data_IF_321553053858
#
_entry.id   IF_321553053858
#
_cell.length_a   1.000
_cell.length_b   1.000
_cell.length_c   1.000
_cell.angle_alpha   90.00
_cell.angle_beta   90.00
_cell.angle_gamma   90.00
#
_symmetry.space_group_name_H-M   'P 1'
#
loop_
_entity.id
_entity.type
_entity.pdbx_description
1 polymer ?
#
# COMPACT_ATOMS: atom_id res chain seq x y z
N UNK A 1 -18.99 -15.34 14.65
CA UNK A 1 -18.97 -14.02 14.00
C UNK A 1 -19.45 -12.80 15.39
N UNK A 2 -20.02 -13.11 16.72
CA UNK A 2 -20.18 -11.72 17.30
C UNK A 2 -19.20 -11.69 18.43
N UNK A 3 -18.22 -12.49 18.39
CA UNK A 3 -17.28 -12.41 19.41
C UNK A 3 -16.25 -11.77 18.26
N UNK A 4 -16.20 -12.29 17.34
CA UNK A 4 -15.37 -12.28 15.72
C UNK A 4 -15.36 -10.38 15.59
N UNK A 5 -16.35 -10.30 15.74
CA UNK A 5 -16.62 -8.51 15.14
C UNK A 5 -16.23 -7.83 16.50
N UNK A 6 -16.57 -8.34 17.59
CA UNK A 6 -16.27 -7.29 19.35
C UNK A 6 -14.61 -7.44 19.23
N UNK A 7 -13.50 -8.11 18.89
CA UNK A 7 -12.28 -8.19 18.98
C UNK A 7 -11.88 -7.50 17.29
N UNK A 8 -12.77 -7.28 16.58
CA UNK A 8 -12.07 -6.89 15.18
C UNK A 8 -11.99 -4.82 16.13
N UNK A 9 -13.02 -4.95 16.51
CA UNK A 9 -12.80 -3.22 17.17
C UNK A 9 -11.78 -3.43 17.95
N UNK A 10 -11.58 -4.21 19.08
CA UNK A 10 -10.62 -4.51 19.57
C UNK A 10 -9.13 -4.28 19.71
N UNK A 11 -8.57 -5.02 18.32
CA UNK A 11 -7.43 -5.23 17.20
C UNK A 11 -7.24 -3.59 16.68
N UNK A 12 -8.78 -2.90 16.13
CA UNK A 12 -8.77 -1.55 15.59
C UNK A 12 -8.32 -0.58 16.93
N UNK A 13 -8.94 -0.55 17.87
CA UNK A 13 -8.09 0.06 19.12
C UNK A 13 -6.74 0.23 19.28
N UNK A 14 -6.23 -1.02 19.26
CA UNK A 14 -4.87 -1.14 19.58
C UNK A 14 -3.81 -0.69 18.02
N UNK A 15 -4.46 -0.74 16.83
CA UNK A 15 -3.81 0.10 16.14
C UNK A 15 -4.16 1.45 15.91
N UNK A 16 -5.25 2.10 16.52
CA UNK A 16 -5.00 3.47 16.89
C UNK A 16 -4.15 4.14 18.24
N UNK A 17 -4.33 3.66 18.85
CA UNK A 17 -3.87 4.20 20.32
C UNK A 17 -2.26 3.53 19.65
N UNK A 18 -1.60 2.98 18.51
CA UNK A 18 0.10 2.68 17.94
C UNK A 18 0.06 3.73 17.53
N UNK A 19 -0.90 4.47 16.08
CA UNK A 19 -1.07 5.48 15.70
C UNK A 19 -0.51 6.88 16.32
N UNK A 20 -1.66 6.60 17.40
CA UNK A 20 -1.99 7.98 17.98
C UNK A 20 -0.16 8.35 19.23
N UNK A 21 0.24 6.67 19.23
CA UNK A 21 1.84 6.85 20.28
C UNK A 21 2.90 7.30 19.15
N UNK A 22 2.38 7.11 18.03
CA UNK A 22 3.62 7.54 16.74
C UNK A 22 3.56 8.83 16.51
N UNK A 23 2.26 9.62 16.41
CA UNK A 23 2.23 10.94 16.38
C UNK A 23 2.73 11.99 17.70
N UNK A 24 2.64 11.26 18.67
CA UNK A 24 2.97 12.22 20.24
C UNK A 24 4.16 11.86 20.09
N UNK A 25 4.63 11.09 20.20
CA UNK A 25 6.55 10.86 19.74
C UNK A 25 7.10 11.78 19.09
N UNK A 26 6.55 11.61 17.66
CA UNK A 26 7.17 13.04 16.49
C UNK A 26 6.51 14.31 17.34
N UNK A 27 5.55 14.63 18.53
CA UNK A 27 4.97 16.05 18.95
C UNK A 27 6.14 16.79 19.51
N UNK A 28 6.90 15.73 20.61
CA UNK A 28 7.39 15.61 22.23
C UNK A 28 8.96 15.40 21.77
N UNK A 29 9.35 14.37 21.00
CA UNK A 29 10.64 13.74 21.65
C UNK A 29 10.82 13.67 20.06
N UNK A 30 11.11 15.03 18.74
CA UNK A 30 11.71 14.12 17.76
C UNK A 30 11.98 15.61 17.38
N UNK A 31 12.83 15.67 15.96
CA UNK A 31 13.45 17.01 15.20
C UNK A 31 12.63 16.96 14.06
N UNK A 32 11.58 16.74 14.37
CA UNK A 32 10.58 17.14 13.02
C UNK A 32 10.39 18.41 12.47
N UNK A 33 10.49 19.87 12.94
CA UNK A 33 10.42 21.05 12.40
C UNK A 33 12.03 21.37 11.70
N UNK A 34 12.87 21.24 12.83
CA UNK A 34 14.33 20.96 12.12
C UNK A 34 14.30 20.22 10.63
N UNK A 35 13.88 18.85 10.73
CA UNK A 35 13.89 17.70 9.55
C UNK A 35 13.33 18.78 8.64
N UNK A 36 11.89 19.24 8.68
CA UNK A 36 11.17 19.79 7.41
C UNK A 36 12.12 20.72 6.99
N UNK A 37 12.50 21.68 7.85
CA UNK A 37 13.33 22.56 6.90
C UNK A 37 14.50 22.34 6.34
N UNK A 38 15.50 21.16 6.45
CA UNK A 38 16.38 20.56 6.32
C UNK A 38 16.55 18.69 6.34
N UNK A 39 15.51 18.67 5.01
CA UNK A 39 15.25 16.98 4.79
C UNK A 39 16.32 16.16 4.37
N UNK A 40 17.19 16.53 3.42
CA UNK A 40 18.55 15.77 3.12
C UNK A 40 19.21 15.76 3.80
N UNK A 41 19.85 16.68 4.73
CA UNK A 41 21.07 16.80 5.86
C UNK A 41 20.60 15.97 6.95
N UNK A 42 19.06 16.49 7.55
CA UNK A 42 18.95 15.68 9.67
C UNK A 42 18.24 14.54 8.90
N UNK A 43 18.88 13.65 9.83
CA UNK A 43 18.34 12.25 10.25
C UNK A 43 17.21 12.24 10.81
N UNK A 44 15.85 11.78 10.55
CA UNK A 44 14.40 11.26 11.21
C UNK A 44 14.70 10.24 12.53
N UNK A 45 14.29 11.37 13.53
CA UNK A 45 14.54 10.88 14.64
C UNK A 45 13.38 11.13 15.69
N UNK A 46 12.78 10.18 16.13
CA UNK A 46 11.37 10.12 17.54
C UNK A 46 11.28 9.65 18.97
N UNK A 47 12.43 9.15 18.86
CA UNK A 47 12.58 8.59 20.35
C UNK A 47 14.21 8.83 20.99
N UNK A 48 13.91 9.31 22.13
CA UNK A 48 15.29 9.74 23.20
C UNK A 48 15.23 8.68 24.71
N UNK A 49 16.90 8.12 24.38
CA UNK A 49 16.83 6.94 25.77
C UNK A 49 16.59 7.56 26.79
N UNK A 50 16.25 7.50 28.18
CA UNK A 50 16.63 8.08 29.81
C UNK A 50 18.41 7.59 29.94
N UNK A 51 18.84 8.90 30.76
CA UNK A 51 20.35 9.09 31.17
C UNK A 51 20.29 7.33 32.71
N UNK A 52 20.31 6.71 32.68
CA UNK A 52 20.20 5.38 33.39
C UNK A 52 20.97 4.97 33.69
N UNK A 53 21.84 3.99 32.39
CA UNK A 53 22.91 3.11 32.61
C UNK A 53 23.87 3.47 31.50
N UNK A 54 24.25 4.70 31.19
CA UNK A 54 25.22 4.83 29.79
C UNK A 54 24.37 4.91 28.49
N UNK A 55 23.33 4.27 28.75
CA UNK A 55 21.79 4.02 27.15
C UNK A 55 22.06 4.85 26.75
N UNK A 56 22.16 6.20 27.06
CA UNK A 56 22.63 7.35 26.60
C UNK A 56 23.05 7.70 25.46
N UNK A 57 24.30 6.65 25.43
CA UNK A 57 25.19 6.10 23.83
C UNK A 57 24.70 6.40 23.06
N UNK A 58 23.25 5.73 23.26
CA UNK A 58 21.84 5.51 21.60
C UNK A 58 21.19 6.76 21.25
N UNK A 59 21.26 7.61 21.98
CA UNK A 59 20.89 9.22 22.00
C UNK A 59 21.86 9.54 20.57
N UNK A 60 22.10 9.60 19.43
CA UNK A 60 23.29 10.13 18.61
C UNK A 60 23.33 11.16 17.99
N UNK A 61 23.96 11.75 17.77
CA UNK A 61 23.37 13.25 17.01
C UNK A 61 23.31 12.83 15.66
N UNK A 62 22.06 13.31 15.43
CA UNK A 62 21.16 13.36 14.14
C UNK A 62 20.90 14.41 13.21
N UNK A 63 21.55 15.89 13.85
CA UNK A 63 21.62 17.06 12.96
C UNK A 63 20.23 17.22 13.71
N UNK A 64 19.95 19.29 13.79
CA UNK A 64 19.51 19.70 13.92
C UNK A 64 18.69 20.15 16.07
N UNK A 65 20.55 20.42 15.32
CA UNK A 65 20.71 20.13 17.86
C UNK A 65 19.69 19.49 18.82
N UNK A 66 19.60 17.87 17.94
CA UNK A 66 18.99 16.95 18.96
C UNK A 66 19.69 15.57 18.73
N UNK A 67 19.66 15.16 19.79
CA UNK A 67 20.08 13.85 19.92
C UNK A 67 19.03 12.73 20.18
N UNK A 68 19.32 11.35 19.97
CA UNK A 68 18.17 10.68 20.02
C UNK A 68 18.13 9.62 19.04
N UNK A 69 17.84 8.61 18.63
CA UNK A 69 17.89 7.45 18.18
C UNK A 69 17.34 7.93 16.78
N UNK A 70 17.78 7.16 15.70
CA UNK A 70 17.60 7.32 14.46
C UNK A 70 16.32 6.71 14.13
N UNK A 71 15.28 7.16 13.46
CA UNK A 71 14.32 5.69 13.22
C UNK A 71 14.09 5.66 11.21
N UNK A 72 13.61 4.64 11.13
CA UNK A 72 13.42 3.87 10.06
C UNK A 72 12.27 3.76 9.30
N UNK A 73 10.88 3.89 10.33
CA UNK A 73 9.68 4.14 9.81
C UNK A 73 8.90 4.67 8.64
N UNK A 74 9.80 6.46 8.18
CA UNK A 74 9.25 7.22 7.49
C UNK A 74 8.04 7.53 7.61
N UNK A 75 7.95 7.99 8.73
CA UNK A 75 6.44 8.51 9.37
C UNK A 75 6.93 10.47 9.24
N UNK A 76 8.63 10.69 8.91
CA UNK A 76 8.65 12.08 9.02
C UNK A 76 8.26 12.59 7.12
N UNK A 77 8.21 11.56 6.42
CA UNK A 77 7.88 11.70 4.86
C UNK A 77 6.54 11.51 4.74
N UNK A 78 5.98 11.06 5.31
CA UNK A 78 4.45 11.26 5.62
C UNK A 78 4.14 12.35 6.02
N UNK A 79 4.64 12.55 7.11
CA UNK A 79 3.43 13.96 7.83
C UNK A 79 4.24 14.81 7.19
N UNK A 80 4.93 15.73 6.15
CA UNK A 80 5.61 16.14 5.27
C UNK A 80 4.52 16.11 4.08
N UNK A 81 4.43 14.37 3.25
CA UNK A 81 3.50 14.60 2.15
C UNK A 81 1.74 15.19 2.70
N UNK A 82 1.66 14.80 4.13
CA UNK A 82 0.11 15.11 4.51
C UNK A 82 -0.09 16.52 4.66
N UNK A 83 1.30 17.76 4.61
CA UNK A 83 1.19 19.07 4.60
C UNK A 83 1.36 19.56 6.31
N UNK A 84 1.70 18.64 7.14
CA UNK A 84 2.32 18.73 8.72
C UNK A 84 3.17 19.45 8.70
N UNK A 85 3.24 21.02 8.87
CA UNK A 85 4.33 21.61 9.64
C UNK A 85 4.32 21.99 10.88
N UNK A 86 4.38 21.40 11.57
CA UNK A 86 4.50 21.83 13.10
C UNK A 86 4.47 20.66 13.98
N UNK A 87 4.95 20.59 15.06
CA UNK A 87 4.22 19.61 16.41
C UNK A 87 3.45 19.49 16.93
N UNK A 88 2.50 21.14 16.72
CA UNK A 88 1.12 21.00 17.26
C UNK A 88 0.15 20.58 16.36
N UNK A 89 0.29 19.88 14.94
CA UNK A 89 -0.49 19.47 14.78
C UNK A 89 -0.50 17.98 14.77
N UNK A 90 0.47 17.22 15.16
CA UNK A 90 1.14 15.95 15.00
C UNK A 90 0.27 15.88 16.82
N UNK A 91 0.48 16.94 17.49
CA UNK A 91 -0.11 16.42 18.97
C UNK A 91 -1.43 16.40 18.96
N UNK A 92 -2.88 17.38 18.33
CA UNK A 92 -3.86 17.03 18.06
C UNK A 92 -4.13 15.57 17.17
N UNK A 93 -3.42 15.55 16.14
CA UNK A 93 -3.76 14.09 15.52
C UNK A 93 -3.54 13.09 16.43
N UNK A 94 -2.37 12.78 17.41
CA UNK A 94 -2.28 12.03 18.17
C UNK A 94 -3.64 11.89 19.16
N UNK A 95 -4.13 12.98 19.83
CA UNK A 95 -5.49 12.77 20.50
C UNK A 95 -6.63 12.95 19.83
N UNK A 96 -6.77 12.59 18.48
CA UNK A 96 -7.82 12.44 17.78
C UNK A 96 -7.48 10.94 17.50
N UNK A 97 -6.27 10.14 17.40
CA UNK A 97 -6.31 8.85 17.39
C UNK A 97 -6.57 8.14 19.08
N UNK A 98 -5.94 8.72 19.68
CA UNK A 98 -6.35 8.47 21.72
C UNK A 98 -7.55 8.09 21.30
N UNK A 99 -8.62 9.12 21.04
CA UNK A 99 -10.25 9.28 21.19
C UNK A 99 -10.74 8.35 20.08
N UNK A 100 -10.25 8.45 19.02
CA UNK A 100 -10.95 7.11 18.22
C UNK A 100 -10.35 5.31 19.05
N UNK A 101 -9.25 5.66 19.30
CA UNK A 101 -9.15 4.10 19.83
C UNK A 101 -10.29 4.05 21.06
N UNK A 102 -10.68 4.94 22.35
CA UNK A 102 -11.54 4.55 23.23
C UNK A 102 -12.76 4.65 22.47
N UNK A 103 -13.02 5.31 21.17
CA UNK A 103 -14.54 5.08 20.48
C UNK A 103 -14.58 3.23 20.41
N UNK A 104 -13.48 2.87 19.61
CA UNK A 104 -13.49 1.60 19.12
C UNK A 104 -13.59 0.56 20.27
N UNK A 105 -12.90 0.72 20.95
CA UNK A 105 -13.43 -0.16 22.75
C UNK A 105 -14.82 0.31 22.87
N UNK A 106 -15.62 1.09 23.14
CA UNK A 106 -16.45 1.34 23.16
C UNK A 106 -17.62 0.42 22.26
N UNK A 107 -17.01 0.36 21.11
CA UNK A 107 -18.09 0.06 19.65
C UNK A 107 -17.78 -1.86 19.87
N UNK A 108 -16.94 -1.94 20.45
CA UNK A 108 -16.72 -3.58 20.55
C UNK A 108 -17.01 -4.17 21.63
N UNK A 109 -17.06 -3.22 22.99
CA UNK A 109 -18.05 -3.67 23.74
C UNK A 109 -19.28 -3.62 23.49
N UNK A 110 -20.50 -2.37 22.99
CA UNK A 110 -21.57 -1.99 22.51
C UNK A 110 -22.23 -3.59 21.61
N UNK A 111 -21.54 -3.80 20.91
CA UNK A 111 -22.20 -4.80 19.63
C UNK A 111 -21.72 -6.10 20.24
N UNK A 112 -21.93 -5.97 21.42
CA UNK A 112 -21.46 -7.49 22.25
C UNK A 112 -22.00 -7.65 23.16
N UNK A 113 -22.04 -6.85 24.12
CA UNK A 113 -22.93 -6.76 25.78
C UNK A 113 -24.32 -6.14 25.04
N UNK A 114 -24.60 -4.94 24.83
CA UNK A 114 -25.81 -4.71 24.52
C UNK A 114 -26.39 -4.68 23.19
N UNK A 115 -25.91 -4.48 22.10
CA UNK A 115 -26.18 -4.29 20.80
C UNK A 115 -25.93 -5.91 19.22
N UNK A 116 -26.10 -6.92 20.29
CA UNK A 116 -25.43 -7.70 19.51
C UNK A 116 -26.25 -8.10 18.20
N UNK A 117 -25.37 -8.06 16.99
CA UNK A 117 -25.52 -8.21 15.83
C UNK A 117 -26.19 -9.91 15.44
N UNK A 118 -27.36 -10.31 14.83
CA UNK A 118 -27.42 -11.77 14.37
C UNK A 118 -27.02 -11.91 13.18
N UNK A 119 -27.12 -13.23 13.28
CA UNK A 119 -25.82 -14.16 12.15
C UNK A 119 -26.48 -13.26 10.68
N UNK A 120 -27.92 -13.29 10.80
CA UNK A 120 -28.40 -13.09 9.20
C UNK A 120 -27.77 -11.61 8.44
N UNK A 121 -27.40 -10.86 9.83
CA UNK A 121 -26.55 -9.58 9.10
C UNK A 121 -25.22 -9.75 8.87
N UNK A 122 -24.35 -10.94 9.09
CA UNK A 122 -23.32 -10.99 9.18
C UNK A 122 -23.07 -12.19 7.90
N UNK A 123 -24.23 -12.62 7.54
CA UNK A 123 -24.26 -12.86 6.40
C UNK A 123 -24.45 -12.77 4.97
N UNK A 124 -24.94 -11.04 5.49
CA UNK A 124 -25.52 -10.39 4.21
C UNK A 124 -23.95 -9.59 3.17
N UNK A 125 -23.60 -10.55 2.72
CA UNK A 125 -22.06 -10.60 1.49
C UNK A 125 -22.54 -9.46 0.71
N UNK A 126 -23.67 -9.12 0.32
CA UNK A 126 -24.22 -8.46 -0.76
C UNK A 126 -23.58 -6.75 -0.32
N UNK A 127 -24.06 -6.56 0.58
CA UNK A 127 -24.83 -5.40 1.63
C UNK A 127 -22.92 -5.11 2.34
N UNK A 128 -22.04 -5.81 2.82
CA UNK A 128 -20.94 -5.74 3.58
C UNK A 128 -20.14 -5.89 1.85
N UNK A 129 -19.79 -6.20 0.60
CA UNK A 129 -19.12 -5.55 -0.25
C UNK A 129 -19.47 -4.22 -0.81
N UNK A 130 -21.04 -4.17 -1.16
CA UNK A 130 -21.22 -2.98 -1.29
C UNK A 130 -20.53 -1.60 -0.75
N UNK A 131 -21.11 -1.67 0.71
CA UNK A 131 -20.42 -0.77 1.68
C UNK A 131 -18.90 -0.67 1.98
N UNK A 132 -18.34 -1.78 1.71
CA UNK A 132 -16.51 -1.62 1.41
C UNK A 132 -16.10 -0.95 0.73
N UNK A 133 -16.58 -1.68 -0.69
CA UNK A 133 -16.33 -1.10 -1.94
C UNK A 133 -16.66 0.22 -1.94
N UNK A 134 -17.95 0.60 -2.11
CA UNK A 134 -18.59 2.07 -2.01
C UNK A 134 -18.09 3.41 -0.90
N UNK A 135 -18.43 2.67 -0.10
CA UNK A 135 -17.75 3.80 1.48
C UNK A 135 -16.34 3.83 1.97
N UNK A 136 -15.80 2.24 2.11
CA UNK A 136 -14.98 2.57 3.18
C UNK A 136 -13.04 2.73 2.29
N UNK A 137 -13.76 2.21 0.99
CA UNK A 137 -12.56 2.10 -0.12
C UNK A 137 -12.66 3.12 -0.96
N UNK A 138 -14.20 3.31 -1.65
CA UNK A 138 -14.62 4.66 -2.39
C UNK A 138 -14.30 5.93 -2.17
N UNK A 139 -15.31 6.53 -0.59
CA UNK A 139 -15.26 7.71 0.08
C UNK A 139 -14.35 7.99 0.82
N UNK A 140 -13.34 6.69 0.95
CA UNK A 140 -11.71 6.83 2.00
C UNK A 140 -10.97 7.50 0.75
N UNK A 141 -11.04 6.45 -0.08
CA UNK A 141 -9.96 7.34 -1.39
C UNK A 141 -10.12 9.03 -1.83
N UNK A 142 -12.16 9.17 -1.96
CA UNK A 142 -11.98 10.30 -2.06
C UNK A 142 -11.82 11.12 -0.99
N UNK A 143 -12.35 11.11 -0.07
CA UNK A 143 -11.78 12.33 1.73
C UNK A 143 -10.35 12.42 1.35
N UNK A 144 -9.79 11.53 0.98
CA UNK A 144 -7.86 11.59 0.73
C UNK A 144 -7.46 12.36 -0.25
N UNK A 145 -8.28 12.07 -1.71
CA UNK A 145 -8.11 13.32 -2.51
C UNK A 145 -8.78 14.80 -2.37
N UNK A 146 -9.56 15.11 -1.50
CA UNK A 146 -10.04 16.25 -1.38
C UNK A 146 -8.97 16.68 -0.09
N UNK A 147 -8.42 15.95 1.27
CA UNK A 147 -6.97 16.62 1.96
C UNK A 147 -5.89 17.17 1.16
N UNK A 148 -5.19 15.99 0.22
CA UNK A 148 -4.50 15.98 -0.85
C UNK A 148 -4.52 17.29 -1.38
N UNK A 149 -5.79 17.38 -2.27
CA UNK A 149 -6.11 19.04 -3.34
C UNK A 149 -5.92 20.05 -2.60
N UNK A 150 -6.44 20.07 -1.40
CA UNK A 150 -7.17 21.07 -0.29
C UNK A 150 -5.88 21.37 0.52
N UNK A 151 -4.98 20.67 1.22
CA UNK A 151 -3.99 20.75 2.36
C UNK A 151 -2.86 20.27 1.77
N UNK A 152 -2.31 19.36 1.47
CA UNK A 152 -0.89 18.81 1.12
C UNK A 152 -0.79 19.19 -0.35
N UNK A 153 -1.36 19.64 -1.11
CA UNK A 153 -0.73 20.00 -2.46
C UNK A 153 -0.12 21.50 -2.42
N UNK A 154 -0.86 22.84 -1.87
CA UNK A 154 -0.30 23.92 -1.66
C UNK A 154 0.59 24.06 -0.94
N UNK A 155 0.35 23.25 0.38
CA UNK A 155 1.74 23.24 1.67
C UNK A 155 2.79 22.80 0.58
N UNK A 156 3.10 21.86 -0.03
CA UNK A 156 4.04 21.30 -0.75
C UNK A 156 4.95 21.59 -1.72
N UNK A 157 3.78 22.48 -2.14
CA UNK A 157 4.14 23.25 -3.51
C UNK A 157 5.38 24.93 -2.49
N UNK A 158 4.97 25.22 -1.50
CA UNK A 158 5.59 26.22 -0.88
C UNK A 158 6.84 25.40 -0.03
N UNK A 159 6.76 24.33 0.78
CA UNK A 159 7.94 23.69 0.97
C UNK A 159 8.92 23.11 0.02
N UNK A 160 8.34 23.03 -1.08
CA UNK A 160 9.55 22.62 -2.21
C UNK A 160 9.89 23.60 -3.50
N UNK A 161 8.84 25.09 -3.35
CA UNK A 161 9.73 26.47 -3.14
C UNK A 161 10.48 27.02 -2.70
N UNK A 162 11.16 25.87 -1.04
CA UNK A 162 11.83 26.65 -0.17
C UNK A 162 11.80 27.59 1.02
N UNK A 163 9.88 27.98 1.03
CA UNK A 163 9.26 28.60 1.93
C UNK A 163 9.62 28.02 3.00
N UNK A 164 10.23 28.69 4.50
CA UNK A 164 10.29 28.17 5.49
C UNK A 164 8.76 27.48 6.00
N UNK A 165 8.57 26.57 6.61
CA UNK A 165 7.60 26.14 7.60
C UNK A 165 6.85 26.95 8.63
N UNK A 166 7.40 27.71 8.80
CA UNK A 166 6.68 28.48 9.75
C UNK A 166 6.05 30.13 8.78
N UNK A 167 6.80 30.13 7.53
CA UNK A 167 6.11 30.76 6.51
C UNK A 167 5.11 30.72 6.20
N UNK A 168 4.19 29.57 5.92
CA UNK A 168 3.43 28.61 5.32
C UNK A 168 2.52 29.03 6.22
N UNK A 169 1.30 29.36 5.54
CA UNK A 169 0.01 29.45 5.75
C UNK A 169 -0.13 28.21 6.17
N UNK A 170 -1.49 28.50 7.39
CA UNK A 170 -2.01 27.65 8.42
C UNK A 170 -2.91 26.91 7.20
N UNK A 171 -3.07 25.51 7.14
CA UNK A 171 -3.88 24.48 6.19
C UNK A 171 -5.64 25.46 5.94
N UNK A 172 -6.24 25.70 6.88
CA UNK A 172 -7.55 26.88 7.22
C UNK A 172 -7.73 27.71 6.15
N UNK A 173 -6.00 28.54 5.81
CA UNK A 173 -6.22 29.80 5.18
C UNK A 173 -6.45 29.53 3.89
N UNK A 174 -5.63 28.11 3.18
CA UNK A 174 -5.67 27.96 1.90
C UNK A 174 -7.57 27.25 1.76
N UNK A 175 -8.58 27.05 2.72
CA UNK A 175 -10.05 26.32 2.63
C UNK A 175 -10.45 27.54 2.36
N UNK A 176 -10.30 28.54 2.83
CA UNK A 176 -11.34 30.15 2.86
C UNK A 176 -10.69 30.97 2.32
N UNK A 177 -9.22 31.00 2.04
CA UNK A 177 -9.20 32.50 0.94
C UNK A 177 -8.79 31.54 -0.30
N UNK A 178 -9.76 31.88 -0.99
CA UNK A 178 -9.72 31.17 -2.47
C UNK A 178 -8.74 31.66 -3.03
N UNK A 179 -8.74 33.27 -3.11
CA UNK A 179 -7.18 33.90 -3.51
C UNK A 179 -5.59 33.30 -3.34
N UNK A 180 -5.36 32.97 -2.00
CA UNK A 180 -4.36 32.34 -2.05
C UNK A 180 -4.04 30.97 -2.62
N UNK A 181 -5.28 29.78 -2.70
CA UNK A 181 -5.03 28.85 -3.58
C UNK A 181 -5.14 29.03 -4.86
N UNK A 182 -5.82 30.17 -5.31
CA UNK A 182 -5.46 30.57 -6.77
C UNK A 182 -4.15 31.00 -7.46
N UNK A 183 -3.75 32.01 -6.29
CA UNK A 183 -1.96 32.07 -6.86
C UNK A 183 -0.84 30.73 -6.81
N UNK A 184 -1.45 29.80 -5.99
CA UNK A 184 -0.48 28.79 -6.35
C UNK A 184 -1.45 27.84 -7.84
N UNK A 185 -2.37 27.49 -8.24
CA UNK A 185 -3.60 26.52 -8.48
C UNK A 185 -4.68 27.93 -9.83
N UNK A 186 -4.08 28.65 -10.66
CA UNK A 186 -5.20 29.39 -11.31
C UNK A 186 -6.52 28.75 -11.55
N UNK A 187 -6.48 27.64 -11.64
CA UNK A 187 -8.05 27.15 -12.11
C UNK A 187 -8.86 27.14 -11.07
N UNK A 188 -8.53 27.30 -9.68
CA UNK A 188 -9.39 27.56 -8.45
C UNK A 188 -10.45 28.67 -8.47
N UNK A 189 -9.83 29.53 -9.25
CA UNK A 189 -10.70 31.12 -9.69
C UNK A 189 -11.67 30.26 -10.54
N UNK A 190 -11.60 29.25 -11.52
CA UNK A 190 -13.07 29.38 -12.05
C UNK A 190 -14.11 27.80 -11.31
N UNK A 191 -13.41 27.68 -9.78
CA UNK A 191 -14.72 26.88 -8.86
C UNK A 191 -14.78 25.74 -9.39
N UNK A 192 -16.16 25.67 -9.34
CA UNK A 192 -16.71 24.54 -9.32
C UNK A 192 -17.47 24.14 -10.87
N UNK A 193 -17.90 25.50 -11.23
CA UNK A 193 -18.30 25.05 -12.84
C UNK A 193 -17.54 24.05 -13.85
N UNK A 194 -16.55 24.16 -14.32
CA UNK A 194 -15.64 23.48 -15.17
C UNK A 194 -16.00 21.48 -14.36
N UNK A 195 -16.68 21.26 -12.86
CA UNK A 195 -16.67 19.52 -12.83
C UNK A 195 -18.06 19.90 -13.23
N UNK A 196 -19.03 20.79 -13.21
CA UNK A 196 -20.11 20.16 -13.14
C UNK A 196 -20.77 20.57 -14.69
N UNK A 197 -20.13 21.32 -15.45
CA UNK A 197 -20.06 21.41 -16.90
C UNK A 197 -19.42 20.07 -17.76
N UNK A 198 -18.39 19.17 -17.20
CA UNK A 198 -17.84 18.36 -17.70
C UNK A 198 -16.49 18.92 -18.49
N UNK A 199 -16.10 20.05 -17.90
CA UNK A 199 -15.29 20.39 -18.67
C UNK A 199 -13.89 20.38 -17.88
N UNK A 200 -13.73 19.40 -17.76
CA UNK A 200 -12.81 19.11 -16.68
C UNK A 200 -11.20 19.25 -16.73
N UNK A 201 -11.29 19.42 -18.07
CA UNK A 201 -9.57 19.78 -18.59
C UNK A 201 -9.24 21.23 -17.78
N UNK A 202 -9.83 21.77 -16.93
CA UNK A 202 -9.68 22.98 -16.77
C UNK A 202 -8.69 22.83 -15.19
N UNK A 203 -8.87 21.53 -14.49
CA UNK A 203 -8.34 20.81 -13.08
C UNK A 203 -6.54 20.79 -13.47
N UNK A 204 -6.00 20.61 -14.66
CA UNK A 204 -5.07 20.61 -15.08
C UNK A 204 -3.60 20.62 -14.15
N UNK A 205 -3.62 21.75 -13.41
CA UNK A 205 -2.84 22.27 -12.42
C UNK A 205 -2.58 21.56 -11.14
N UNK A 206 -3.95 20.97 -10.75
CA UNK A 206 -3.54 20.26 -9.42
C UNK A 206 -3.68 18.82 -9.45
N UNK A 207 -4.21 18.05 -10.52
CA UNK A 207 -5.08 16.80 -11.41
C UNK A 207 -3.47 16.59 -12.03
N UNK A 208 -2.93 16.25 -12.32
CA UNK A 208 -1.76 15.98 -13.26
C UNK A 208 -1.51 14.31 -13.87
N UNK A 209 -0.57 14.33 -14.68
CA UNK A 209 -0.56 13.01 -15.22
C UNK A 209 0.97 12.88 -15.55
N UNK A 210 1.77 13.49 -14.69
CA UNK A 210 2.98 13.83 -15.25
C UNK A 210 4.02 12.41 -15.35
N UNK A 211 3.76 11.25 -14.41
CA UNK A 211 4.56 10.06 -14.36
C UNK A 211 5.68 10.34 -13.85
N UNK A 212 6.58 9.66 -13.07
CA UNK A 212 7.64 9.36 -12.81
C UNK A 212 8.15 10.22 -11.02
N UNK A 213 9.01 10.79 -11.28
CA UNK A 213 9.22 11.52 -10.08
C UNK A 213 9.44 13.07 -9.60
N UNK A 214 9.12 13.72 -8.79
CA UNK A 214 9.46 15.17 -8.49
C UNK A 214 11.17 15.26 -8.56
N UNK A 215 11.76 15.58 -9.18
CA UNK A 215 12.96 16.17 -9.24
C UNK A 215 13.90 17.05 -8.08
N UNK A 216 13.38 17.39 -6.95
CA UNK A 216 13.27 18.15 -5.90
C UNK A 216 13.23 17.14 -4.77
N UNK A 217 12.35 16.68 -4.98
CA UNK A 217 11.66 15.33 -3.50
C UNK A 217 12.49 14.22 -3.70
N UNK A 218 12.11 13.64 -5.28
CA UNK A 218 12.72 12.52 -5.16
C UNK A 218 11.65 11.48 -4.82
N UNK A 219 10.46 11.67 -4.72
CA UNK A 219 9.11 11.18 -4.26
C UNK A 219 8.05 11.47 -5.76
N UNK A 220 7.04 11.01 -5.97
CA UNK A 220 5.73 10.75 -6.64
C UNK A 220 5.64 12.17 -6.45
N UNK A 221 5.05 12.68 -7.88
CA UNK A 221 4.35 13.77 -7.80
C UNK A 221 3.00 13.88 -7.05
N UNK A 222 2.86 14.63 -5.84
CA UNK A 222 1.28 14.36 -5.24
C UNK A 222 0.21 15.23 -5.69
N UNK A 223 0.50 15.99 -7.04
CA UNK A 223 -0.31 16.01 -8.38
C UNK A 223 -1.06 14.88 -9.03
N UNK A 224 -0.21 14.02 -9.03
CA UNK A 224 -0.19 12.30 -9.95
C UNK A 224 -1.06 11.45 -8.76
N UNK A 225 -0.91 11.69 -7.49
CA UNK A 225 -1.48 11.01 -6.09
C UNK A 225 -2.51 11.28 -6.04
N UNK A 226 -3.20 12.74 -5.88
CA UNK A 226 -4.44 13.26 -6.15
C UNK A 226 -5.28 12.64 -7.05
N UNK A 227 -5.08 12.91 -8.20
CA UNK A 227 -5.41 12.22 -9.57
C UNK A 227 -5.62 10.82 -9.41
N UNK A 228 -4.82 10.21 -8.89
CA UNK A 228 -4.97 8.32 -8.83
C UNK A 228 -5.93 8.13 -7.55
N UNK A 229 -6.06 9.07 -6.86
CA UNK A 229 -6.89 8.66 -5.56
C UNK A 229 -8.22 8.93 -5.96
N UNK A 230 -8.06 10.37 -6.81
CA UNK A 230 -9.63 10.32 -7.52
C UNK A 230 -10.19 9.43 -8.29
N UNK A 231 -9.37 9.28 -9.19
CA UNK A 231 -9.83 7.76 -9.92
C UNK A 231 -10.12 6.90 -9.36
N UNK A 232 -9.46 5.93 -8.36
CA UNK A 232 -9.30 5.04 -7.65
C UNK A 232 -10.88 5.10 -6.83
N UNK A 233 -11.45 5.97 -6.35
CA UNK A 233 -12.76 6.63 -5.77
C UNK A 233 -13.76 6.19 -6.13
N UNK A 234 -13.96 6.91 -7.68
CA UNK A 234 -14.87 6.39 -8.37
C UNK A 234 -14.84 5.26 -9.10
N UNK A 235 -13.72 4.79 -9.19
CA UNK A 235 -13.31 3.02 -9.85
C UNK A 235 -14.71 2.49 -8.54
N UNK A 236 -14.07 2.35 -7.28
CA UNK A 236 -14.86 1.88 -6.05
C UNK A 236 -16.07 2.29 -5.49
N UNK A 237 -16.59 3.73 -5.69
CA UNK A 237 -17.88 3.97 -5.48
C UNK A 237 -18.82 3.22 -6.67
N UNK A 238 -18.37 2.93 -8.06
CA UNK A 238 -19.11 2.30 -9.09
C UNK A 238 -19.08 0.97 -9.13
N UNK A 239 -18.15 0.61 -8.36
CA UNK A 239 -18.04 -1.03 -8.03
C UNK A 239 -18.88 -1.52 -6.96
N UNK A 240 -18.92 -0.25 -5.90
CA UNK A 240 -19.71 -1.01 -4.86
C UNK A 240 -21.28 -0.53 -5.29
N UNK A 241 -21.97 -0.24 -6.58
CA UNK A 241 -23.20 -0.42 -6.74
C UNK A 241 -23.46 -1.97 -7.34
N UNK A 242 -22.38 -2.79 -7.61
CA UNK A 242 -22.57 -4.06 -8.31
C UNK A 242 -23.66 -5.13 -7.86
N UNK A 243 -23.93 -5.42 -6.30
CA UNK A 243 -24.38 -6.19 -6.11
C UNK A 243 -25.79 -6.22 -5.68
N UNK A 244 -27.01 -7.00 -6.17
CA UNK A 244 -28.01 -6.52 -5.26
C UNK A 244 -28.54 -6.57 -3.87
N UNK A 245 -29.29 -5.38 -3.48
CA UNK A 245 -29.53 -5.37 -2.27
C UNK A 245 -31.54 -5.22 -2.62
N UNK A 246 -31.97 -4.37 -1.53
CA UNK A 246 -33.22 -4.11 -1.14
C UNK A 246 -34.39 -3.74 -1.89
N UNK A 247 -33.33 -2.67 -3.08
CA UNK A 247 -34.05 -2.21 -4.46
C UNK A 247 -34.29 -3.07 -5.47
N UNK A 248 -33.81 -4.33 -5.32
CA UNK A 248 -34.28 -5.33 -6.35
C UNK A 248 -33.08 -5.06 -7.69
N UNK A 249 -32.21 -3.80 -7.83
CA UNK A 249 -31.35 -3.55 -9.14
C UNK A 249 -30.30 -4.13 -8.61
N UNK A 250 -29.26 -4.91 -9.41
CA UNK A 250 -27.73 -5.22 -9.08
C UNK A 250 -27.62 -6.92 -9.19
N UNK A 251 -27.00 -7.29 -8.97
CA UNK A 251 -25.93 -9.37 -9.41
C UNK A 251 -26.31 -9.97 -7.65
N UNK A 252 -26.68 -10.96 -8.18
CA UNK A 252 -26.89 -11.36 -6.40
C UNK A 252 -25.67 -12.41 -6.52
N UNK A 253 -24.48 -12.51 -5.53
CA UNK A 253 -23.13 -13.34 -5.82
C UNK A 253 -23.67 -15.00 -5.95
N UNK A 254 -24.42 -15.41 -5.23
CA UNK A 254 -24.43 -16.78 -6.04
C UNK A 254 -25.09 -16.95 -7.22
N UNK A 255 -25.82 -16.30 -7.64
CA UNK A 255 -26.70 -16.51 -9.00
C UNK A 255 -25.54 -15.94 -9.71
N UNK A 256 -24.09 -15.38 -9.73
CA UNK A 256 -23.14 -15.31 -10.32
C UNK A 256 -22.45 -16.61 -10.53
N UNK A 257 -21.93 -16.86 -9.30
CA UNK A 257 -21.31 -18.08 -8.76
C UNK A 257 -21.92 -19.29 -9.77
N UNK A 258 -22.82 -19.86 -9.47
CA UNK A 258 -23.61 -20.88 -10.04
C UNK A 258 -23.94 -20.91 -11.43
N UNK A 259 -24.05 -19.50 -11.94
CA UNK A 259 -24.20 -19.55 -13.43
C UNK A 259 -22.53 -19.77 -14.20
N UNK A 260 -21.42 -19.56 -13.57
CA UNK A 260 -20.31 -19.91 -13.80
C UNK A 260 -20.18 -21.74 -14.30
N UNK A 261 -20.33 -22.44 -14.81
CA UNK A 261 -19.52 -23.62 -14.85
C UNK A 261 -18.86 -23.89 -16.42
N UNK A 262 -18.17 -24.83 -16.54
CA UNK A 262 -17.61 -25.37 -18.21
C UNK A 262 -17.19 -26.93 -18.05
N UNK A 263 -17.23 -27.19 -19.35
CA UNK A 263 -17.30 -28.82 -19.25
C UNK A 263 -16.60 -29.51 -19.02
N UNK A 264 -15.18 -29.12 -18.41
CA UNK A 264 -14.17 -30.03 -17.32
C UNK A 264 -14.84 -29.42 -15.82
N UNK A 265 -15.52 -28.83 -15.35
CA UNK A 265 -15.25 -28.20 -14.39
C UNK A 265 -16.54 -28.76 -13.59
N UNK A 266 -16.85 -29.77 -14.27
CA UNK A 266 -18.59 -30.41 -13.46
C UNK A 266 -19.45 -29.36 -12.53
N UNK A 267 -19.73 -29.27 -11.69
CA UNK A 267 -20.71 -28.09 -10.86
C UNK A 267 -20.42 -26.60 -10.79
N UNK A 268 -18.63 -26.87 -11.21
CA UNK A 268 -18.01 -25.07 -11.21
C UNK A 268 -17.83 -24.52 -9.76
N UNK A 269 -18.86 -23.24 -9.89
CA UNK A 269 -18.99 -22.66 -8.13
C UNK A 269 -19.82 -22.81 -7.20
N UNK A 270 -20.72 -24.17 -8.02
CA UNK A 270 -21.63 -24.07 -6.73
C UNK A 270 -21.46 -24.63 -5.41
N UNK A 271 -22.05 -24.35 -4.13
CA UNK A 271 -21.64 -24.35 -3.03
C UNK A 271 -20.49 -23.22 -2.53
N UNK A 272 -19.78 -22.61 -3.21
CA UNK A 272 -19.24 -21.15 -2.71
C UNK A 272 -19.35 -20.38 -2.04
N UNK A 273 -20.49 -19.82 -2.44
CA UNK A 273 -21.31 -18.88 -1.48
C UNK A 273 -21.51 -19.55 -0.06
N UNK A 274 -22.01 -20.54 -0.29
CA UNK A 274 -22.35 -20.58 1.33
C UNK A 274 -21.28 -20.98 2.16
N UNK A 275 -20.33 -22.18 1.82
CA UNK A 275 -18.93 -21.75 2.32
C UNK A 275 -18.28 -20.42 2.56
N UNK A 276 -18.56 -19.25 1.74
CA UNK A 276 -18.03 -18.11 2.21
C UNK A 276 -18.83 -17.52 3.18
N UNK A 277 -20.26 -17.62 3.49
CA UNK A 277 -20.94 -16.88 4.35
C UNK A 277 -21.10 -18.19 5.52
N UNK A 278 -20.96 -19.28 5.81
CA UNK A 278 -20.45 -20.05 6.99
C UNK A 278 -19.09 -19.99 7.33
N UNK A 279 -18.48 -20.34 7.02
CA UNK A 279 -16.96 -20.51 7.62
C UNK A 279 -16.03 -19.23 7.63
N UNK A 280 -15.91 -18.81 9.11
CA UNK A 280 -15.08 -17.96 8.80
C UNK A 280 -13.62 -17.81 8.65
N UNK A 281 -13.26 -18.98 8.51
CA UNK A 281 -11.65 -19.76 8.33
C UNK A 281 -11.51 -19.66 6.70
N UNK A 282 -12.67 -20.50 6.00
CA UNK A 282 -12.76 -20.25 4.71
C UNK A 282 -12.40 -18.32 4.33
N UNK A 283 -13.15 -17.58 4.81
CA UNK A 283 -13.21 -16.42 4.39
C UNK A 283 -11.39 -15.56 5.56
N UNK A 284 -11.06 -15.96 5.97
CA UNK A 284 -9.95 -15.44 6.63
C UNK A 284 -9.14 -15.99 5.96
N UNK A 285 -9.07 -17.16 4.93
CA UNK A 285 -7.72 -17.94 4.47
C UNK A 285 -7.61 -17.31 3.39
N UNK A 286 -8.57 -16.87 2.51
CA UNK A 286 -8.89 -15.83 1.14
C UNK A 286 -8.34 -14.60 1.64
N UNK A 287 -9.04 -14.29 2.53
CA UNK A 287 -8.01 -12.37 2.96
C UNK A 287 -6.63 -12.46 3.58
N UNK A 288 -6.39 -13.45 3.90
CA UNK A 288 -4.85 -13.54 4.36
C UNK A 288 -4.12 -13.85 3.22
N UNK A 289 -4.33 -14.76 2.39
CA UNK A 289 -3.61 -15.03 0.86
C UNK A 289 -3.66 -13.45 0.25
N UNK A 290 -4.63 -12.97 -0.15
CA UNK A 290 -5.03 -11.51 -1.00
C UNK A 290 -3.85 -10.16 -0.02
N UNK A 291 -4.42 -10.14 1.14
CA UNK A 291 -3.41 -9.44 1.89
C UNK A 291 -2.55 -9.91 1.80
N UNK A 292 -1.77 -10.98 2.40
CA UNK A 292 0.16 -11.09 2.22
C UNK A 292 0.38 -10.94 0.96
N UNK A 293 -0.22 -10.73 -0.25
CA UNK A 293 0.16 -10.85 -1.48
C UNK A 293 0.27 -9.64 -1.84
N UNK A 294 -0.79 -8.86 -1.56
CA UNK A 294 -0.66 -7.21 -1.24
C UNK A 294 0.43 -6.28 -0.89
N UNK A 295 0.58 -6.82 0.44
CA UNK A 295 1.86 -5.79 0.70
C UNK A 295 2.93 -6.29 0.60
N UNK A 296 3.31 -7.42 -0.41
CA UNK A 296 4.60 -8.17 -1.35
C UNK A 296 4.34 -7.25 -2.05
N UNK A 297 3.56 -6.81 -2.49
CA UNK A 297 3.25 -5.81 -3.82
C UNK A 297 3.65 -4.78 -3.60
N UNK A 298 2.95 -4.30 -2.50
CA UNK A 298 2.98 -2.66 -1.65
C UNK A 298 4.98 -2.08 -1.49
N UNK A 299 5.34 -3.55 -0.86
CA UNK A 299 6.67 -3.40 -0.82
C UNK A 299 7.59 -3.34 -2.30
N UNK A 300 7.96 -3.86 -3.49
CA UNK A 300 7.81 -3.59 -4.88
C UNK A 300 7.69 -2.39 -5.42
N UNK A 301 5.84 -1.78 -4.76
CA UNK A 301 5.68 -0.84 -5.70
C UNK A 301 6.47 0.53 -5.11
N UNK A 302 6.65 0.53 -3.87
CA UNK A 302 7.38 1.58 -2.81
C UNK A 302 8.66 1.90 -3.32
N UNK A 303 9.78 0.67 -3.27
CA UNK A 303 10.59 1.00 -3.56
C UNK A 303 11.21 1.39 -5.10
N UNK A 304 10.70 1.22 -6.12
CA UNK A 304 10.42 1.46 -7.05
C UNK A 304 9.99 2.77 -7.59
N UNK A 305 8.60 2.47 -6.91
CA UNK A 305 8.00 4.34 -7.20
C UNK A 305 8.30 4.81 -5.91
N UNK A 306 9.19 5.85 -5.14
CA UNK A 306 8.98 6.31 -3.82
C UNK A 306 7.57 7.31 -3.95
N UNK A 307 6.56 6.81 -2.78
CA UNK A 307 5.52 7.80 -3.18
C UNK A 307 5.54 9.08 -1.90
N UNK A 308 6.54 9.03 -1.33
CA UNK A 308 7.27 10.25 -0.41
C UNK A 308 7.75 11.10 -0.59
N UNK A 309 7.93 12.29 -0.33
CA UNK A 309 8.82 13.44 -0.59
C UNK A 309 10.29 13.18 0.32
N UNK A 310 11.76 13.02 -0.22
CA UNK A 310 12.61 12.75 0.34
C UNK A 310 12.75 11.03 0.81
N UNK A 311 11.79 10.43 0.73
CA UNK A 311 12.21 9.33 1.10
C UNK A 311 13.01 8.31 0.37
N UNK A 312 13.03 8.33 -0.71
CA UNK A 312 14.09 7.71 -2.09
C UNK A 312 15.38 8.05 -1.95
N UNK A 313 15.82 9.15 -1.23
CA UNK A 313 17.33 9.31 -0.33
C UNK A 313 17.59 8.58 1.12
N UNK A 314 16.81 7.98 0.90
CA UNK A 314 16.82 7.77 2.98
C UNK A 314 16.76 6.28 2.84
N UNK A 315 17.88 5.93 2.36
CA UNK A 315 17.81 4.25 1.97
C UNK A 315 17.79 3.94 3.56
N UNK A 316 17.91 3.62 4.52
CA UNK A 316 17.87 3.03 5.87
C UNK A 316 16.27 3.12 5.90
N UNK A 317 15.49 3.92 5.56
CA UNK A 317 13.69 3.71 5.46
C UNK A 317 13.55 2.79 4.22
N UNK A 318 13.61 2.78 3.26
CA UNK A 318 13.45 2.35 2.11
C UNK A 318 13.53 0.86 2.24
N UNK A 319 15.36 0.48 3.04
CA UNK A 319 15.34 -1.18 2.97
C UNK A 319 14.49 -1.98 4.13
N UNK A 320 14.14 -0.77 5.22
CA UNK A 320 13.28 -1.28 6.43
C UNK A 320 12.10 -1.41 6.10
N UNK A 321 11.50 -0.71 5.13
CA UNK A 321 10.17 -0.29 4.75
C UNK A 321 9.60 -1.68 3.90
N UNK A 322 10.46 -1.62 3.19
CA UNK A 322 10.28 -3.23 1.70
C UNK A 322 10.97 -4.42 2.90
N UNK A 323 11.65 -4.58 3.49
CA UNK A 323 11.71 -6.08 4.21
C UNK A 323 10.60 -5.70 5.11
N UNK A 324 10.04 -4.95 5.73
CA UNK A 324 9.11 -4.75 6.79
C UNK A 324 8.10 -5.71 6.31
N UNK A 325 7.57 -4.95 4.99
CA UNK A 325 6.28 -5.57 4.37
C UNK A 325 6.58 -7.03 3.35
N UNK A 326 7.64 -7.27 3.50
CA UNK A 326 7.68 -8.75 2.86
C UNK A 326 7.65 -9.25 3.77
N UNK A 327 8.38 -9.31 5.06
CA UNK A 327 7.94 -9.97 6.37
C UNK A 327 6.61 -10.47 6.63
N UNK A 328 6.14 -9.32 6.53
CA UNK A 328 4.54 -9.38 7.38
C UNK A 328 3.40 -9.91 6.20
N UNK A 329 4.26 -9.60 4.06
CA UNK A 329 3.17 -10.86 3.60
C UNK A 329 3.74 -11.85 3.45
N UNK A 330 5.01 -12.34 3.99
CA UNK A 330 4.99 -13.58 4.16
C UNK A 330 4.37 -14.30 5.57
N UNK A 331 4.01 -14.17 6.79
CA UNK A 331 3.30 -14.70 7.70
C UNK A 331 1.37 -14.70 6.68
N UNK A 332 1.56 -13.16 6.52
CA UNK A 332 0.33 -13.76 6.40
C UNK A 332 -0.29 -15.10 4.93
N UNK A 333 0.29 -14.98 4.36
CA UNK A 333 0.30 -15.96 3.34
C UNK A 333 0.36 -17.52 3.59
N UNK A 334 1.27 -17.50 5.27
CA UNK A 334 1.33 -19.06 5.51
C UNK A 334 0.18 -19.12 6.71
N UNK A 335 -0.22 -17.96 6.75
CA UNK A 335 -1.90 -17.59 7.56
C UNK A 335 -2.66 -18.25 7.12
N UNK A 336 -2.61 -18.00 5.99
CA UNK A 336 -4.09 -18.51 4.59
C UNK A 336 -3.97 -19.62 4.73
N UNK A 337 -2.55 -20.28 4.28
CA UNK A 337 -2.57 -21.82 4.42
C UNK A 337 -2.81 -22.42 5.51
N UNK A 338 -2.25 -21.74 6.77
CA UNK A 338 -2.93 -22.80 7.85
C UNK A 338 -4.50 -22.46 8.38
N UNK A 339 -5.44 -21.64 8.13
CA UNK A 339 -6.95 -21.24 7.88
C UNK A 339 -7.37 -22.26 7.22
N UNK A 340 -6.70 -22.29 5.68
CA UNK A 340 -7.53 -23.07 4.40
C UNK A 340 -7.29 -24.61 4.97
N UNK A 341 -5.91 -25.44 5.83
CA UNK A 341 -6.20 -26.29 6.47
C UNK A 341 -7.13 -26.51 7.54
N UNK A 342 -7.58 -25.65 8.35
CA UNK A 342 -8.55 -25.72 9.22
C UNK A 342 -9.97 -25.44 8.59
N UNK A 343 -10.54 -24.60 7.65
CA UNK A 343 -11.21 -25.26 6.89
C UNK A 343 -11.67 -26.21 6.56
N UNK A 344 -10.94 -26.84 5.82
CA UNK A 344 -10.56 -28.64 5.53
C UNK A 344 -11.07 -29.72 6.51
N UNK A 345 -10.56 -28.77 7.72
CA UNK A 345 -10.64 -30.23 8.88
C UNK A 345 -12.02 -29.91 10.14
N UNK A 346 -12.47 -28.84 10.09
CA UNK A 346 -13.28 -28.32 10.73
C UNK A 346 -15.30 -28.42 10.15
N UNK A 347 -14.69 -27.56 8.51
CA UNK A 347 -16.16 -26.47 8.53
C UNK A 347 -16.24 -27.35 6.88
N UNK A 348 -15.45 -27.95 6.37
CA UNK A 348 -15.69 -28.46 4.85
C UNK A 348 -16.56 -29.91 5.07
N UNK A 349 -17.27 -29.59 3.82
CA UNK A 349 -18.55 -30.81 3.94
C UNK A 349 -18.77 -31.33 2.63
N UNK A 350 -18.24 -32.49 2.43
CA UNK A 350 -18.34 -33.16 0.99
C UNK A 350 -19.44 -33.07 -0.02
N UNK A 351 -21.01 -33.43 0.94
CA UNK A 351 -22.02 -33.70 0.53
C UNK A 351 -22.82 -32.57 -0.63
N UNK A 352 -22.00 -30.96 0.60
CA UNK A 352 -22.33 -29.68 -0.12
C UNK A 352 -21.52 -29.67 -0.91
N UNK A 353 -20.22 -30.39 -1.09
CA UNK A 353 -18.97 -30.01 -2.05
C UNK A 353 -19.63 -30.97 -3.36
N UNK A 354 -20.45 -32.06 -3.93
CA UNK A 354 -20.17 -33.02 -4.53
C UNK A 354 -19.73 -32.33 -6.19
N UNK A 355 -19.16 -32.87 -6.87
CA UNK A 355 -18.58 -32.47 -7.61
C UNK A 355 -18.35 -31.01 -8.60
N UNK A 356 -17.67 -30.06 -7.52
CA UNK A 356 -17.62 -28.80 -7.98
C UNK A 356 -15.98 -28.63 -7.62
N UNK A 357 -15.63 -27.23 -8.04
CA UNK A 357 -14.45 -27.31 -8.11
C UNK A 357 -13.55 -27.58 -7.17
N UNK A 358 -13.96 -27.98 -5.65
CA UNK A 358 -13.51 -27.20 -4.42
C UNK A 358 -12.81 -29.64 -4.31
N UNK A 359 -14.04 -30.06 -4.57
CA UNK A 359 -14.08 -31.54 -4.87
C UNK A 359 -13.47 -32.53 -5.70
N UNK A 360 -13.33 -31.50 -7.20
CA UNK A 360 -12.50 -31.91 -8.11
C UNK A 360 -10.82 -31.64 -8.09
N UNK A 361 -10.58 -30.47 -7.27
CA UNK A 361 -9.07 -30.05 -6.73
C UNK A 361 -9.00 -31.81 -5.69
N UNK A 362 -9.61 -31.73 -5.03
CA UNK A 362 -9.37 -32.57 -4.22
C UNK A 362 -9.39 -34.34 -4.57
N UNK A 363 -9.73 -34.22 -5.42
CA UNK A 363 -9.78 -35.95 -6.56
C UNK A 363 -8.50 -36.01 -7.18
N UNK A 364 -7.98 -35.07 -7.61
CA UNK A 364 -6.47 -35.43 -8.38
C UNK A 364 -5.37 -34.31 -7.45
N UNK A 365 -5.28 -34.58 -6.12
CA UNK A 365 -4.40 -33.98 -5.26
C UNK A 365 -3.32 -34.75 -5.00
N UNK A 366 -3.11 -35.56 -5.58
CA UNK A 366 -1.69 -36.83 -5.68
C UNK A 366 -1.11 -36.27 -7.21
N UNK A 367 -2.17 -35.82 -8.23
CA UNK A 367 -1.38 -35.26 -9.36
C UNK A 367 -0.77 -33.74 -9.36
N UNK A 368 -1.46 -32.90 -8.22
CA UNK A 368 -1.28 -31.76 -8.30
C UNK A 368 0.52 -31.15 -7.24
N UNK A 369 0.17 -32.47 -5.96
CA UNK A 369 2.09 -32.49 -5.43
C UNK A 369 2.46 -33.13 -6.06
N UNK A 370 2.49 -34.29 -7.01
CA UNK A 370 3.50 -34.85 -7.53
C UNK A 370 4.15 -34.02 -8.53
N UNK A 371 3.67 -33.03 -9.49
CA UNK A 371 3.87 -32.16 -10.45
C UNK A 371 4.49 -30.98 -9.68
N UNK A 372 3.90 -30.57 -8.89
CA UNK A 372 4.44 -29.45 -8.29
C UNK A 372 6.19 -30.01 -7.27
N UNK A 373 5.95 -31.07 -6.79
CA UNK A 373 7.08 -31.61 -5.96
C UNK A 373 8.62 -31.59 -7.70
N UNK A 374 8.05 -32.35 -8.34
CA UNK A 374 8.76 -32.35 -9.79
C UNK A 374 9.39 -30.99 -10.22
N UNK A 375 8.37 -30.00 -10.03
CA UNK A 375 9.27 -28.34 -10.28
C UNK A 375 9.64 -28.12 -9.09
N UNK A 376 10.05 -28.45 -7.93
CA UNK A 376 10.74 -27.75 -7.12
C UNK A 376 11.83 -28.60 -7.03
N UNK A 377 11.87 -29.78 -7.60
CA UNK A 377 13.07 -30.50 -7.74
C UNK A 377 13.71 -29.99 -8.94
N UNK A 378 13.42 -29.94 -10.48
CA UNK A 378 14.00 -29.17 -11.19
C UNK A 378 14.50 -27.44 -10.89
N UNK A 379 13.55 -27.04 -10.18
CA UNK A 379 13.83 -25.57 -9.36
C UNK A 379 15.39 -25.30 -8.58
N UNK A 380 15.49 -26.21 -7.84
CA UNK A 380 16.37 -26.11 -6.68
C UNK A 380 17.90 -26.92 -7.68
N UNK A 381 17.50 -27.66 -8.75
CA UNK A 381 18.80 -27.88 -9.58
C UNK A 381 19.03 -26.96 -10.48
N UNK A 382 18.09 -26.10 -11.34
CA UNK A 382 18.26 -25.31 -12.08
C UNK A 382 18.46 -23.69 -11.43
N UNK A 383 18.63 -23.96 -10.44
CA UNK A 383 18.63 -22.66 -9.88
C UNK A 383 19.97 -22.56 -8.59
N UNK A 384 19.90 -23.42 -7.76
CA UNK A 384 20.59 -23.30 -6.81
C UNK A 384 21.61 -24.18 -7.27
N UNK A 385 21.79 -25.56 -7.67
CA UNK A 385 22.88 -26.00 -8.47
C UNK A 385 23.70 -25.02 -9.47
N UNK A 386 23.65 -24.07 -10.13
CA UNK A 386 24.09 -23.13 -10.84
C UNK A 386 24.69 -22.18 -10.24
N UNK A 387 24.77 -22.12 -8.70
CA UNK A 387 25.75 -21.43 -7.89
C UNK A 387 26.55 -22.40 -7.26
N UNK A 388 26.76 -23.39 -6.98
CA UNK A 388 27.08 -24.14 -7.00
C UNK A 388 28.19 -24.51 -7.90
N UNK A 389 27.99 -24.84 -9.27
CA UNK A 389 28.51 -24.90 -10.15
C UNK A 389 29.57 -23.48 -10.43
N UNK A 390 29.22 -22.65 -10.44
CA UNK A 390 29.73 -21.57 -10.48
C UNK A 390 31.12 -21.56 -9.15
N UNK A 391 30.94 -21.81 -8.11
CA UNK A 391 31.73 -22.29 -6.93
C UNK A 391 32.89 -22.73 -7.48
N UNK A 392 32.20 -23.91 -7.79
CA UNK A 392 33.26 -25.28 -8.22
C UNK A 392 34.64 -24.29 -9.48
N UNK A 393 33.88 -23.89 -10.54
CA UNK A 393 34.28 -23.43 -11.87
C UNK A 393 35.50 -22.35 -11.88
N UNK A 394 34.71 -21.60 -10.28
CA UNK A 394 35.90 -20.11 -9.71
C UNK A 394 37.07 -21.23 -8.91
N UNK A 395 36.85 -21.88 -8.15
CA UNK A 395 37.47 -22.77 -7.26
C UNK A 395 38.52 -23.59 -8.09
N UNK A 396 38.33 -24.00 -9.55
CA UNK A 396 39.02 -24.46 -10.48
C UNK A 396 40.14 -23.82 -10.99
N UNK A 397 40.02 -22.57 -11.31
CA UNK A 397 40.53 -21.36 -11.95
C UNK A 397 39.88 -21.56 -13.29
N UNK A 398 38.82 -21.66 -14.00
CA UNK A 398 37.74 -21.78 -14.74
C UNK A 398 36.58 -20.76 -15.29
N UNK A 399 37.26 -19.45 -15.19
CA UNK A 399 36.07 -18.42 -14.96
C UNK A 399 35.38 -18.40 -16.66
N UNK A 400 36.19 -19.30 -17.39
CA UNK A 400 35.31 -19.09 -18.91
C UNK A 400 34.49 -19.98 -18.76
N UNK A 401 34.00 -21.08 -17.83
CA UNK A 401 33.28 -21.80 -17.90
C UNK A 401 31.74 -21.03 -16.46
N UNK A 402 31.94 -20.57 -16.14
CA UNK A 402 31.01 -20.04 -14.91
C UNK A 402 29.99 -19.60 -15.87
N UNK A 403 28.42 -19.02 -15.54
CA UNK A 403 27.30 -18.64 -15.89
C UNK A 403 27.67 -17.29 -15.10
N UNK A 404 28.00 -16.45 -16.29
CA UNK A 404 28.11 -14.96 -16.11
C UNK A 404 27.81 -14.06 -17.34
N UNK A 405 27.58 -12.52 -17.48
CA UNK A 405 27.70 -12.00 -18.23
C UNK A 405 29.15 -11.95 -19.03
N UNK A 406 30.17 -12.40 -18.79
CA UNK A 406 31.34 -12.49 -18.86
C UNK A 406 31.78 -13.94 -19.85
N UNK A 407 30.94 -15.10 -19.44
CA UNK A 407 30.99 -16.09 -19.82
C UNK A 407 29.93 -17.14 -20.67
N UNK A 408 29.59 -17.71 -20.11
CA UNK A 408 28.29 -18.39 -20.35
C UNK A 408 26.83 -17.28 -19.75
N UNK A 409 26.12 -16.92 -20.81
CA UNK A 409 25.11 -15.56 -20.60
C UNK A 409 23.65 -16.71 -20.20
N UNK A 410 23.27 -15.75 -18.81
CA UNK A 410 21.72 -16.17 -19.00
C UNK A 410 21.09 -15.38 -18.38
N UNK A 411 20.64 -14.81 -19.62
CA UNK A 411 19.91 -13.08 -20.13
C UNK A 411 18.95 -13.36 -19.38
N UNK A 412 17.88 -12.56 -18.62
CA UNK A 412 16.20 -12.58 -18.23
C UNK A 412 15.99 -11.84 -19.62
N UNK A 413 15.61 -12.58 -20.87
CA UNK A 413 15.56 -11.43 -21.65
C UNK A 413 14.10 -10.75 -22.12
N UNK A 414 12.82 -11.46 -21.19
CA UNK A 414 11.77 -11.44 -21.35
C UNK A 414 11.51 -10.38 -20.16
N UNK A 415 12.19 -9.99 -19.02
CA UNK A 415 12.03 -8.68 -17.77
C UNK A 415 12.77 -8.05 -18.92
N UNK A 416 13.94 -8.04 -19.46
CA UNK A 416 14.94 -6.94 -20.37
C UNK A 416 13.52 -6.18 -21.74
N UNK A 417 12.93 -7.09 -22.20
CA UNK A 417 11.69 -6.86 -22.99
C UNK A 417 10.42 -6.01 -22.29
N UNK A 418 10.18 -6.57 -21.02
CA UNK A 418 8.91 -5.72 -20.71
C UNK A 418 9.62 -4.14 -20.13
N UNK A 419 10.55 -4.03 -19.40
CA UNK A 419 11.54 -3.14 -18.92
C UNK A 419 11.67 -1.54 -20.06
N UNK A 420 12.29 -2.83 -21.49
CA UNK A 420 11.58 -1.82 -22.55
C UNK A 420 10.87 -0.99 -22.90
N UNK A 421 9.60 -2.22 -23.14
CA UNK A 421 7.75 -1.68 -22.97
C UNK A 421 7.63 -0.32 -21.95
N UNK A 422 8.24 -0.58 -20.96
CA UNK A 422 7.76 0.10 -19.88
C UNK A 422 8.34 1.76 -20.45
N UNK A 423 9.63 1.74 -20.87
CA UNK A 423 10.27 2.54 -20.35
C UNK A 423 9.73 3.59 -21.68
N UNK A 424 9.73 3.18 -22.86
CA UNK A 424 8.85 3.31 -24.32
C UNK A 424 7.51 4.19 -24.31
N UNK A 425 7.14 3.25 -23.34
CA UNK A 425 5.67 3.78 -22.97
C UNK A 425 5.06 5.29 -22.87
N UNK A 426 5.53 6.53 -22.38
CA UNK A 426 5.35 7.70 -22.14
C UNK A 426 5.76 8.07 -23.92
N UNK A 427 4.38 8.86 -24.20
CA UNK A 427 4.43 9.81 -25.38
C UNK A 427 3.85 8.33 -26.67
N UNK A 428 3.84 6.97 -26.40
CA UNK A 428 3.49 5.94 -27.52
C UNK A 428 2.15 5.38 -26.88
N UNK A 429 2.21 3.92 -25.96
CA UNK A 429 1.39 3.18 -25.67
C UNK A 429 0.42 4.22 -24.78
N UNK A 430 1.22 5.24 -24.04
CA UNK A 430 0.90 6.44 -22.86
C UNK A 430 0.95 7.66 -23.62
N UNK A 431 0.61 7.88 -24.42
CA UNK A 431 0.20 9.17 -24.96
C UNK A 431 0.28 10.65 -24.12
N UNK A 432 -0.33 10.47 -23.42
CA UNK A 432 -0.66 11.61 -22.53
C UNK A 432 0.24 11.66 -21.38
N UNK A 433 1.14 10.36 -20.84
CA UNK A 433 2.01 10.56 -20.01
C UNK A 433 3.29 11.11 -19.91
N UNK A 434 3.98 12.05 -19.44
CA UNK A 434 4.97 12.73 -19.57
C UNK A 434 6.34 12.09 -19.20
N UNK A 435 6.58 10.88 -18.33
CA UNK A 435 7.16 10.18 -18.29
C UNK A 435 6.89 8.93 -18.06
N UNK A 436 7.94 7.97 -17.60
CA UNK A 436 8.08 6.70 -17.27
C UNK A 436 7.40 6.17 -15.76
N UNK A 437 6.70 5.47 -15.43
CA UNK A 437 5.65 5.25 -14.50
C UNK A 437 7.47 4.86 -13.15
N UNK A 438 8.07 4.64 -13.76
CA UNK A 438 9.24 4.26 -12.64
C UNK A 438 10.42 4.77 -13.43
N UNK A 439 11.36 4.81 -12.79
CA UNK A 439 12.85 5.62 -13.78
C UNK A 439 13.84 3.64 -13.27
N UNK A 440 13.30 3.27 -12.52
CA UNK A 440 13.60 1.59 -12.18
C UNK A 440 13.56 0.59 -14.09
N UNK A 441 12.50 1.55 -14.79
CA UNK A 441 12.56 0.36 -15.63
C UNK A 441 13.65 1.16 -16.74
N UNK A 442 13.61 2.48 -16.81
CA UNK A 442 14.72 3.13 -17.91
C UNK A 442 15.13 4.39 -17.86
N UNK A 443 15.40 5.03 -18.49
CA UNK A 443 15.56 6.53 -18.53
C UNK A 443 16.66 6.96 -17.56
N UNK A 444 16.73 8.56 -17.35
CA UNK A 444 17.89 8.93 -16.69
C UNK A 444 17.53 9.11 -15.12
N UNK A 445 18.93 9.15 -14.33
CA UNK A 445 19.40 9.17 -13.04
C UNK A 445 18.65 10.31 -12.40
N UNK A 446 17.69 10.26 -12.00
CA UNK A 446 17.26 11.07 -10.53
C UNK A 446 17.94 11.52 -9.14
N UNK A 447 18.65 12.40 -8.95
CA UNK A 447 18.76 12.57 -7.56
C UNK A 447 18.68 13.78 -6.93
N UNK A 448 18.89 13.24 -5.34
CA UNK A 448 18.34 14.58 -5.03
C UNK A 448 19.30 14.68 -3.50
N UNK A 449 20.08 16.11 -3.81
CA UNK A 449 21.32 16.66 -3.23
C UNK A 449 22.86 15.52 -3.91
N UNK A 450 23.30 14.83 -2.98
CA UNK A 450 24.11 14.35 -3.36
C UNK A 450 24.12 12.49 -3.61
N UNK A 451 22.56 12.74 -3.55
CA UNK A 451 22.22 10.74 -3.42
C UNK A 451 21.48 10.26 -4.58
N UNK A 452 21.84 9.52 -4.75
CA UNK A 452 20.59 8.73 -6.29
C UNK A 452 19.32 8.72 -5.65
N UNK A 453 18.23 9.01 -5.80
CA UNK A 453 16.71 8.89 -5.73
C UNK A 453 16.41 8.03 -6.15
N UNK A 454 16.86 7.64 -7.75
CA UNK A 454 16.76 6.01 -8.39
C UNK A 454 16.98 6.17 -9.82
N UNK A 455 17.54 5.08 -10.16
CA UNK A 455 18.49 4.87 -11.39
C UNK A 455 17.46 3.69 -12.28
N UNK A 456 17.70 3.84 -13.98
CA UNK A 456 17.52 2.68 -14.09
C UNK A 456 18.28 0.79 -13.54
N UNK A 457 17.33 -0.07 -13.19
CA UNK A 457 18.11 -1.26 -11.97
C UNK A 457 18.56 -2.41 -13.68
N UNK A 458 19.08 -2.19 -13.92
CA UNK A 458 19.66 -3.47 -14.72
C UNK A 458 19.60 -4.67 -14.66
N UNK A 459 18.97 -5.62 -15.60
CA UNK A 459 19.28 -7.06 -15.02
C UNK A 459 19.98 -7.97 -16.36
N UNK A 460 21.10 -8.47 -15.21
CA UNK A 460 22.04 -9.41 -16.04
C UNK A 460 22.23 -10.83 -15.52
#
# INVERSE_FOLDING_TARGET
>A
SRKIFSAHFGQLAIIFFWVSGMHFHGAYFSNYSAWVANPTSIKPSTQVVWPVVGQEILNADVGGNFQGVQVTSGFFQIWRAEGITSEVELYWTAIGGLIMSGLMVFAGWFHYHKAAPKLEWFQNAESMLNHHLSVLLGLGSLSWAGHQIHIALPINKLLDAGIAPQEIPLPHEFLINRELIAQLYPSFEKGLAPFFSGNWGEYSDFLTFKGGLNPITGGLWLSDIAHHHLAIAVLFIFAGHMYRTNFGIGHSMKEILEAHKGPFTGEGHTGLYEILTTSWHAQLAINLAMLGSLTIIIAHHMYAMPPYPYLATDYPTQLCIFTHHMWIGAFCIVGAAAHAGIFLVRDYNPTNNYNNLLDRVLRHRDAIISHLNWVCIFLGFHSFGLYIHNDTMRALGRPQDMFSDKAIQLQPIFAQWVQNTHTIAAGTTAPNALTTASYAFGGDIVAVGSKIAMMPIKLG
#
